data_IF_698360026493
#
_entry.id   IF_698360026493
#
_cell.length_a   1.000
_cell.length_b   1.000
_cell.length_c   1.000
_cell.angle_alpha   90.00
_cell.angle_beta   90.00
_cell.angle_gamma   90.00
#
_symmetry.space_group_name_H-M   'P 1'
#
loop_
_entity.id
_entity.type
_entity.pdbx_description
1 polymer ?
#
# COMPACT_ATOMS: atom_id res chain seq x y z
N UNK A 1 -27.17 15.77 -28.97
CA UNK A 1 -26.95 15.93 -27.61
C UNK A 1 -28.57 14.97 -27.17
N UNK A 2 -28.75 14.42 -26.45
CA UNK A 2 -30.59 13.84 -25.85
C UNK A 2 -30.75 14.97 -25.18
N UNK A 3 -31.89 15.15 -25.14
CA UNK A 3 -32.82 16.00 -24.30
C UNK A 3 -32.62 15.90 -22.48
N UNK A 4 -32.58 14.57 -22.39
CA UNK A 4 -32.18 14.47 -20.94
C UNK A 4 -30.83 14.66 -20.45
N UNK A 5 -29.89 14.74 -21.14
CA UNK A 5 -28.07 15.26 -20.75
C UNK A 5 -28.17 16.61 -20.63
N UNK A 6 -28.86 17.50 -21.29
CA UNK A 6 -28.75 18.88 -21.14
C UNK A 6 -29.53 19.33 -19.71
N UNK A 7 -30.62 18.81 -19.30
CA UNK A 7 -31.40 18.86 -18.28
C UNK A 7 -30.04 18.13 -16.62
N UNK A 8 -29.51 17.56 -16.83
CA UNK A 8 -28.41 17.49 -15.81
C UNK A 8 -27.38 18.14 -15.66
N UNK A 9 -26.97 18.70 -16.93
CA UNK A 9 -26.05 19.65 -17.04
C UNK A 9 -26.54 21.40 -16.06
N UNK A 10 -27.65 21.67 -16.55
CA UNK A 10 -28.22 22.68 -15.85
C UNK A 10 -28.89 22.51 -14.66
N UNK A 11 -29.32 21.43 -13.79
CA UNK A 11 -29.40 21.08 -12.76
C UNK A 11 -28.03 20.92 -11.62
N UNK A 12 -26.83 20.78 -12.62
CA UNK A 12 -25.78 20.66 -11.65
C UNK A 12 -25.20 21.96 -11.37
N UNK A 13 -25.21 22.50 -12.74
CA UNK A 13 -24.62 24.48 -12.48
C UNK A 13 -25.24 25.20 -11.67
N UNK A 14 -26.93 24.83 -11.65
CA UNK A 14 -27.60 25.91 -10.90
C UNK A 14 -26.82 25.12 -9.35
N UNK A 15 -26.83 23.79 -9.06
CA UNK A 15 -26.40 23.73 -7.54
C UNK A 15 -25.33 23.98 -6.60
N UNK A 16 -24.56 23.93 -7.89
CA UNK A 16 -22.87 25.00 -7.50
C UNK A 16 -22.73 26.38 -7.07
N UNK A 17 -23.74 27.01 -8.23
CA UNK A 17 -23.87 28.57 -7.66
C UNK A 17 -24.59 28.73 -6.55
N UNK A 18 -25.39 28.10 -5.96
CA UNK A 18 -26.39 28.29 -4.78
C UNK A 18 -25.37 27.81 -3.68
N UNK A 19 -24.53 26.67 -3.31
CA UNK A 19 -23.89 25.73 -2.62
C UNK A 19 -22.57 26.70 -1.97
N UNK A 20 -21.96 27.33 -3.28
CA UNK A 20 -20.65 28.20 -3.11
C UNK A 20 -20.81 29.51 -2.27
N UNK A 21 -22.16 30.61 -2.60
CA UNK A 21 -21.85 31.62 -1.53
C UNK A 21 -22.61 31.28 -0.01
N UNK A 22 -23.44 29.65 0.04
CA UNK A 22 -23.91 29.73 1.35
C UNK A 22 -22.53 29.18 2.38
N UNK A 23 -21.88 28.36 1.48
CA UNK A 23 -20.62 27.86 2.30
C UNK A 23 -19.78 29.10 3.25
N UNK A 24 -19.78 30.10 2.61
CA UNK A 24 -19.03 31.56 3.40
C UNK A 24 -19.84 32.09 4.05
N UNK A 25 -21.31 31.81 3.62
CA UNK A 25 -22.30 32.65 4.73
C UNK A 25 -22.77 32.24 5.99
N UNK A 26 -22.26 30.54 6.09
CA UNK A 26 -22.67 30.02 7.53
C UNK A 26 -21.19 29.36 7.90
N UNK A 27 -19.90 29.85 7.86
CA UNK A 27 -19.13 29.38 8.46
C UNK A 27 -18.23 30.75 9.43
N UNK A 28 -19.31 31.87 8.87
CA UNK A 28 -19.13 33.00 9.70
C UNK A 28 -19.25 33.62 11.17
N UNK A 29 -20.29 32.12 11.86
CA UNK A 29 -20.99 32.49 12.81
C UNK A 29 -20.31 31.02 13.90
N UNK A 30 -18.51 31.26 13.89
CA UNK A 30 -18.93 30.38 14.99
C UNK A 30 -17.48 30.98 15.96
N UNK A 31 -17.33 31.82 16.70
CA UNK A 31 -16.71 31.91 17.53
C UNK A 31 -16.14 31.61 18.87
N UNK A 32 -15.91 30.07 18.45
CA UNK A 32 -15.00 29.22 18.81
C UNK A 32 -14.10 28.36 18.56
N UNK A 33 -12.81 28.86 17.73
CA UNK A 33 -11.81 27.81 18.27
C UNK A 33 -10.59 28.28 19.20
N UNK A 34 -10.56 27.38 19.96
CA UNK A 34 -9.38 27.13 21.01
C UNK A 34 -8.31 26.24 19.91
N UNK A 35 -7.21 26.95 18.73
CA UNK A 35 -6.08 26.70 18.80
C UNK A 35 -5.03 26.89 19.00
N UNK A 36 -4.87 27.29 20.65
CA UNK A 36 -3.43 27.33 20.99
C UNK A 36 -2.94 26.09 21.91
N UNK A 37 -1.67 25.81 21.49
CA UNK A 37 -0.88 24.25 21.51
C UNK A 37 -0.98 25.18 23.23
N UNK A 38 -0.75 24.08 24.16
CA UNK A 38 -0.44 24.03 25.60
C UNK A 38 1.31 23.26 25.55
N UNK A 39 1.91 24.02 25.28
CA UNK A 39 3.18 23.44 25.82
C UNK A 39 3.64 24.09 26.89
N UNK A 40 3.45 22.43 28.05
CA UNK A 40 3.56 22.62 29.53
C UNK A 40 5.31 22.50 29.80
N UNK A 41 6.17 23.22 29.82
CA UNK A 41 7.22 23.62 30.96
C UNK A 41 7.35 22.94 31.97
N UNK A 42 7.79 21.54 31.73
CA UNK A 42 8.36 21.06 33.22
C UNK A 42 9.08 21.44 33.93
N UNK A 43 9.26 22.31 34.58
CA UNK A 43 10.75 22.36 35.48
C UNK A 43 11.19 21.76 36.05
N UNK A 44 12.64 21.08 35.92
CA UNK A 44 13.30 20.17 36.48
C UNK A 44 14.07 20.81 37.65
N UNK A 45 13.76 20.90 38.80
CA UNK A 45 14.60 21.23 40.09
C UNK A 45 16.19 20.76 39.78
N UNK A 46 16.66 21.89 40.05
CA UNK A 46 18.58 20.93 39.79
C UNK A 46 18.75 20.95 41.57
N UNK A 47 19.24 19.77 41.60
CA UNK A 47 19.85 19.54 42.99
C UNK A 47 21.04 20.29 43.02
N UNK A 48 21.44 21.11 43.80
CA UNK A 48 22.42 21.72 44.91
C UNK A 48 23.47 20.99 44.68
N UNK A 49 24.02 19.84 44.59
CA UNK A 49 24.99 18.63 45.30
C UNK A 49 26.66 18.92 45.07
N UNK A 50 27.66 19.29 45.51
CA UNK A 50 28.92 19.60 45.46
C UNK A 50 29.11 18.47 45.64
N UNK A 51 29.67 17.57 44.78
CA UNK A 51 30.10 15.74 44.38
C UNK A 51 31.79 16.50 44.10
N UNK A 52 32.52 15.63 45.31
CA UNK A 52 33.86 15.72 45.09
C UNK A 52 33.95 14.59 44.07
N UNK A 53 34.94 14.91 43.19
CA UNK A 53 35.67 14.45 41.88
C UNK A 53 36.25 13.66 42.63
N UNK A 54 36.29 12.18 42.93
CA UNK A 54 37.26 11.26 43.16
C UNK A 54 37.68 10.92 41.70
N UNK A 55 38.71 11.17 40.96
CA UNK A 55 39.33 10.82 39.55
C UNK A 55 39.65 9.12 40.29
N UNK A 56 39.31 7.87 40.00
CA UNK A 56 39.78 6.44 39.54
C UNK A 56 40.89 6.88 38.64
N UNK A 57 42.10 6.38 38.98
CA UNK A 57 43.21 5.80 38.55
C UNK A 57 43.11 4.40 38.33
N UNK A 58 42.27 4.40 36.84
CA UNK A 58 42.26 3.28 35.72
C UNK A 58 42.81 3.25 34.93
N UNK A 59 44.47 3.20 35.35
CA UNK A 59 45.09 2.46 33.98
C UNK A 59 44.41 1.87 33.28
N UNK A 60 44.18 1.55 31.78
CA UNK A 60 44.00 1.67 30.51
C UNK A 60 44.48 0.03 30.43
N UNK A 61 43.24 -1.14 30.27
CA UNK A 61 43.89 -2.43 30.00
C UNK A 61 44.47 -1.92 28.58
N UNK A 62 45.00 -3.10 28.39
CA UNK A 62 46.02 -2.93 26.53
C UNK A 62 44.86 -3.55 26.07
N UNK A 63 44.40 -3.23 24.75
CA UNK A 63 43.44 -4.07 23.62
C UNK A 63 44.19 -5.14 23.44
N UNK A 64 43.08 -5.98 23.56
CA UNK A 64 42.98 -7.28 22.86
C UNK A 64 42.55 -7.67 21.75
N UNK A 65 43.55 -7.71 20.56
CA UNK A 65 43.65 -7.66 19.13
C UNK A 65 43.07 -9.57 18.87
N UNK A 66 42.10 -9.89 18.80
CA UNK A 66 42.16 -11.54 18.10
C UNK A 66 42.00 -11.00 17.24
N UNK A 67 43.47 -12.18 16.91
CA UNK A 67 44.20 -12.64 16.16
C UNK A 67 43.32 -13.21 14.93
N UNK A 68 43.11 -13.16 13.99
CA UNK A 68 42.68 -13.21 12.87
C UNK A 68 42.44 -15.26 12.10
N UNK A 69 42.81 -15.84 13.38
CA UNK A 69 43.31 -16.88 13.58
C UNK A 69 42.30 -17.94 13.51
N UNK A 70 40.82 -17.54 13.80
CA UNK A 70 39.74 -18.49 13.24
C UNK A 70 39.83 -18.17 11.41
N UNK A 71 39.67 -19.48 10.94
CA UNK A 71 39.37 -19.68 10.12
C UNK A 71 38.11 -20.10 10.12
N UNK A 72 37.18 -19.16 9.25
CA UNK A 72 35.25 -19.04 9.37
C UNK A 72 35.42 -20.49 8.43
N UNK A 73 35.25 -21.27 8.68
CA UNK A 73 35.04 -23.08 8.08
C UNK A 73 33.89 -22.32 7.16
N UNK A 74 33.86 -22.46 6.22
CA UNK A 74 33.09 -22.36 4.72
C UNK A 74 32.09 -23.53 5.30
N UNK A 75 30.55 -23.34 5.51
CA UNK A 75 29.28 -23.96 5.65
C UNK A 75 29.56 -25.01 4.57
N UNK A 76 29.73 -26.76 4.70
CA UNK A 76 29.88 -27.81 4.34
C UNK A 76 28.84 -27.45 2.94
N UNK A 77 27.78 -27.46 3.77
CA UNK A 77 26.22 -26.75 2.32
C UNK A 77 26.08 -26.26 2.83
N UNK A 78 25.45 -25.38 1.60
CA UNK A 78 24.61 -24.17 1.72
C UNK A 78 23.34 -24.30 0.52
N UNK A 79 22.54 -24.04 1.47
CA UNK A 79 20.83 -24.61 1.38
C UNK A 79 20.67 -23.53 0.51
N UNK A 80 20.46 -23.25 -1.09
CA UNK A 80 19.66 -22.25 -1.57
C UNK A 80 17.98 -23.07 -1.52
N UNK A 81 17.24 -21.72 -1.01
CA UNK A 81 16.10 -22.46 -1.46
C UNK A 81 15.34 -21.77 -3.14
N UNK A 82 15.68 -22.65 -4.25
CA UNK A 82 14.95 -22.66 -5.00
C UNK A 82 13.60 -22.29 -4.71
N UNK A 83 12.44 -21.65 -5.54
CA UNK A 83 11.46 -21.41 -5.43
C UNK A 83 11.49 -22.43 -6.79
N UNK A 84 9.70 -23.48 -6.69
CA UNK A 84 9.20 -24.58 -7.56
C UNK A 84 9.33 -23.44 -8.94
N UNK A 85 9.08 -24.06 -9.91
CA UNK A 85 8.79 -23.38 -11.51
C UNK A 85 7.30 -23.73 -11.49
N UNK A 86 6.90 -22.27 -12.08
CA UNK A 86 5.32 -22.41 -12.03
C UNK A 86 4.68 -23.40 -12.92
N UNK A 87 3.86 -23.90 -11.99
CA UNK A 87 3.22 -25.20 -12.13
C UNK A 87 2.18 -25.10 -13.70
N UNK A 88 1.41 -26.10 -14.62
CA UNK A 88 0.53 -26.03 -15.60
C UNK A 88 -0.73 -24.87 -15.38
N UNK A 89 -1.08 -24.34 -14.19
CA UNK A 89 -1.59 -23.82 -13.93
C UNK A 89 -1.05 -22.44 -13.10
N UNK A 90 -0.29 -21.97 -13.42
CA UNK A 90 0.66 -20.95 -12.99
C UNK A 90 1.17 -19.98 -13.80
N UNK A 91 1.09 -18.46 -13.60
CA UNK A 91 1.63 -17.55 -14.07
C UNK A 91 1.95 -16.18 -13.14
N UNK A 92 2.68 -16.20 -14.01
CA UNK A 92 3.00 -14.37 -13.29
C UNK A 92 2.88 -13.27 -13.88
N UNK A 93 2.99 -11.99 -13.62
CA UNK A 93 2.28 -11.02 -14.35
C UNK A 93 1.95 -9.83 -13.47
N UNK A 94 1.81 -8.49 -13.89
CA UNK A 94 1.07 -7.35 -13.36
C UNK A 94 -0.27 -6.87 -13.46
N UNK A 95 -0.84 -6.62 -11.93
CA UNK A 95 -2.11 -6.48 -11.85
C UNK A 95 -2.29 -5.04 -11.97
N UNK A 96 -3.40 -4.74 -12.76
CA UNK A 96 -3.95 -3.50 -12.65
C UNK A 96 -5.14 -3.48 -11.84
N UNK A 97 -6.07 -2.37 -11.95
CA UNK A 97 -7.66 -2.16 -11.91
C UNK A 97 -8.73 -1.25 -12.75
N UNK A 98 -9.82 -1.94 -12.76
CA UNK A 98 -10.60 -0.92 -13.31
C UNK A 98 -11.80 -1.30 -13.18
N UNK A 99 -12.86 0.23 -12.59
CA UNK A 99 -14.48 -0.77 -12.64
C UNK A 99 -14.95 -1.39 -13.38
N UNK A 100 -15.56 -2.10 -12.91
CA UNK A 100 -16.33 -3.17 -13.42
C UNK A 100 -17.57 -2.63 -13.36
N UNK A 101 -18.36 -2.63 -14.39
CA UNK A 101 -19.55 -1.78 -14.30
C UNK A 101 -20.38 -2.78 -15.44
N UNK A 102 -21.90 -3.20 -14.44
CA UNK A 102 -22.73 -3.46 -15.42
C UNK A 102 -22.46 -5.21 -15.73
N UNK A 103 -21.33 -5.45 -15.13
CA UNK A 103 -21.96 -7.21 -14.79
C UNK A 103 -22.01 -7.87 -13.45
N UNK A 104 -22.63 -8.93 -13.71
CA UNK A 104 -23.11 -9.97 -12.58
C UNK A 104 -22.20 -11.03 -12.33
N UNK A 105 -20.78 -11.25 -12.50
CA UNK A 105 -20.44 -12.04 -12.16
C UNK A 105 -19.41 -11.42 -10.31
N UNK A 106 -19.58 -11.97 -9.77
CA UNK A 106 -18.97 -11.39 -8.10
C UNK A 106 -17.47 -11.56 -8.64
N UNK A 107 -16.31 -10.40 -8.15
CA UNK A 107 -15.25 -10.13 -8.22
C UNK A 107 -14.52 -10.56 -9.70
N UNK A 108 -15.26 -10.10 -10.42
CA UNK A 108 -14.89 -10.40 -11.88
C UNK A 108 -13.21 -9.31 -12.23
N UNK A 109 -12.75 -10.30 -12.70
CA UNK A 109 -11.04 -9.97 -13.54
C UNK A 109 -10.97 -10.13 -15.13
N UNK A 110 -9.64 -9.39 -15.47
CA UNK A 110 -9.60 -10.03 -17.00
C UNK A 110 -8.29 -10.51 -16.97
N UNK A 111 -7.68 -11.41 -17.50
CA UNK A 111 -6.00 -12.08 -18.07
C UNK A 111 -6.00 -12.52 -19.10
N UNK A 112 -5.35 -12.80 -20.01
CA UNK A 112 -5.27 -13.48 -21.00
C UNK A 112 -3.90 -14.69 -20.88
N UNK A 113 -3.33 -14.97 -19.52
CA UNK A 113 -2.81 -15.92 -18.82
C UNK A 113 -3.74 -16.69 -18.15
N UNK A 114 -4.68 -16.88 -17.89
CA UNK A 114 -5.60 -17.78 -17.64
C UNK A 114 -6.95 -17.92 -18.50
N UNK A 115 -7.52 -19.56 -18.93
CA UNK A 115 -8.44 -19.46 -19.27
C UNK A 115 -10.44 -18.40 -19.09
N UNK A 116 -11.00 -18.08 -19.83
CA UNK A 116 -12.13 -18.38 -19.90
C UNK A 116 -13.17 -18.62 -18.48
N UNK A 117 -13.62 -18.07 -17.75
CA UNK A 117 -14.61 -18.91 -16.17
C UNK A 117 -13.63 -18.96 -15.41
N UNK A 118 -12.36 -19.04 -15.48
CA UNK A 118 -11.35 -19.82 -14.10
C UNK A 118 -11.41 -18.29 -13.17
N UNK A 119 -11.47 -19.44 -11.88
CA UNK A 119 -11.22 -18.72 -10.54
C UNK A 119 -9.98 -18.74 -10.16
N UNK A 120 -9.25 -17.14 -10.60
CA UNK A 120 -7.94 -17.02 -10.35
C UNK A 120 -7.57 -16.85 -9.16
N UNK A 121 -6.66 -17.63 -8.49
CA UNK A 121 -5.62 -16.68 -7.22
C UNK A 121 -5.16 -16.21 -7.53
N UNK A 122 -5.20 -14.89 -7.20
CA UNK A 122 -3.91 -13.63 -7.67
C UNK A 122 -3.56 -13.13 -6.09
N UNK A 123 -2.01 -13.19 -6.38
CA UNK A 123 -1.12 -13.32 -5.24
C UNK A 123 -0.10 -12.02 -5.48
N UNK A 124 -0.28 -10.62 -4.68
CA UNK A 124 0.96 -9.87 -4.69
C UNK A 124 2.40 -10.47 -4.16
N UNK A 125 3.73 -10.54 -5.01
CA UNK A 125 4.48 -10.61 -4.43
C UNK A 125 4.99 -10.16 -3.87
N UNK A 126 4.92 -8.46 -3.55
CA UNK A 126 6.12 -7.69 -2.92
C UNK A 126 4.93 -7.69 -1.21
N UNK A 127 3.74 -8.42 -1.17
CA UNK A 127 3.25 -8.18 0.07
C UNK A 127 2.72 -9.65 0.73
N UNK A 128 2.84 -10.75 0.13
CA UNK A 128 2.32 -11.94 0.12
C UNK A 128 0.43 -11.86 0.20
N UNK A 129 -0.27 -10.94 0.09
CA UNK A 129 -1.23 -10.82 0.13
C UNK A 129 -2.02 -10.98 -0.94
N UNK A 130 -2.95 -11.74 -1.15
CA UNK A 130 -3.89 -13.25 -1.88
C UNK A 130 -5.55 -13.03 -1.77
N UNK A 131 -5.87 -12.88 -3.06
CA UNK A 131 -7.53 -12.95 -2.99
C UNK A 131 -7.87 -13.80 -4.86
N UNK A 132 -9.25 -13.74 -4.83
CA UNK A 132 -9.80 -14.55 -5.81
C UNK A 132 -10.47 -13.76 -6.83
N UNK A 133 -10.72 -14.26 -8.13
CA UNK A 133 -11.46 -13.10 -8.89
C UNK A 133 -11.55 -14.34 -10.15
N UNK A 134 -12.68 -13.90 -10.74
CA UNK A 134 -13.55 -14.80 -11.89
C UNK A 134 -13.08 -14.05 -13.37
N UNK A 135 -12.21 -14.84 -13.94
CA UNK A 135 -11.69 -14.48 -15.44
C UNK A 135 -12.49 -14.06 -16.28
N UNK A 136 -13.05 -12.99 -16.86
CA UNK A 136 -14.53 -12.84 -17.54
C UNK A 136 -13.92 -12.69 -18.64
N UNK A 137 -12.35 -11.77 -19.52
CA UNK A 137 -12.15 -12.05 -20.57
C UNK A 137 -12.95 -10.60 -21.06
N UNK A 138 -13.55 -9.69 -20.52
CA UNK A 138 -14.95 -8.84 -21.08
C UNK A 138 -14.16 -7.43 -21.41
N UNK A 139 -13.03 -7.01 -21.22
CA UNK A 139 -12.67 -6.25 -21.08
C UNK A 139 -10.84 -5.99 -21.96
N UNK A 140 -10.92 -5.21 -22.30
CA UNK A 140 -9.20 -5.10 -23.18
C UNK A 140 -8.61 -4.80 -22.45
N UNK A 141 -7.12 -6.00 -22.26
CA UNK A 141 -5.80 -5.50 -21.59
C UNK A 141 -4.92 -3.97 -22.06
N UNK A 142 -4.67 -3.14 -21.02
CA UNK A 142 -3.62 -2.38 -21.55
C UNK A 142 -2.24 -2.97 -21.52
N UNK A 143 -1.58 -2.47 -22.32
CA UNK A 143 0.06 -3.00 -22.72
C UNK A 143 0.98 -3.40 -21.62
N UNK A 144 0.59 -2.94 -20.27
CA UNK A 144 1.48 -2.82 -19.24
C UNK A 144 0.77 -3.70 -17.87
N UNK A 145 -0.18 -4.18 -17.97
CA UNK A 145 -0.53 -5.19 -16.86
C UNK A 145 -1.47 -6.49 -17.60
N UNK A 146 -1.10 -6.98 -16.93
CA UNK A 146 -1.02 -8.85 -17.71
C UNK A 146 -2.73 -9.17 -17.11
N UNK A 147 -3.21 -8.52 -16.32
CA UNK A 147 -4.25 -8.59 -15.34
C UNK A 147 -5.16 -7.49 -15.15
N UNK A 148 -6.27 -7.57 -15.29
CA UNK A 148 -7.38 -6.05 -14.75
C UNK A 148 -7.91 -6.63 -13.46
N UNK A 149 -8.35 -6.22 -12.52
CA UNK A 149 -9.13 -6.64 -11.54
C UNK A 149 -10.14 -5.69 -11.23
N UNK A 150 -11.37 -6.11 -10.54
CA UNK A 150 -12.12 -4.99 -10.25
C UNK A 150 -11.32 -4.21 -9.10
N UNK A 151 -12.13 -2.79 -9.16
CA UNK A 151 -11.21 -1.82 -8.25
C UNK A 151 -11.41 -2.27 -6.66
N UNK A 152 -12.90 -2.82 -6.21
CA UNK A 152 -12.79 -3.69 -5.13
C UNK A 152 -12.17 -4.66 -4.70
N UNK A 153 -11.60 -5.44 -5.62
CA UNK A 153 -11.12 -6.81 -5.94
C UNK A 153 -9.69 -6.49 -5.70
N UNK A 154 -9.25 -5.41 -6.23
CA UNK A 154 -7.27 -4.90 -6.27
C UNK A 154 -7.56 -4.57 -4.75
N UNK A 155 -7.84 -3.49 -4.11
CA UNK A 155 -7.51 -2.76 -3.14
C UNK A 155 -7.52 -4.00 -1.85
N UNK A 156 -8.00 -5.47 -2.03
CA UNK A 156 -7.31 -6.79 -1.30
C UNK A 156 -6.40 -6.68 -1.40
N UNK A 157 -5.36 -6.67 -2.29
CA UNK A 157 -3.70 -7.27 -2.36
C UNK A 157 -3.21 -5.86 -2.47
N UNK A 158 -3.53 -4.25 -2.85
CA UNK A 158 -2.55 -3.28 -3.20
C UNK A 158 -3.33 -2.08 -2.67
N UNK A 159 -2.82 -1.24 -2.53
CA UNK A 159 -3.07 0.25 -2.90
C UNK A 159 -3.06 0.53 -4.43
N UNK A 160 -4.17 1.55 -4.69
CA UNK A 160 -4.88 1.84 -5.77
C UNK A 160 -3.37 3.22 -5.96
N UNK A 161 -2.46 3.48 -5.36
CA UNK A 161 -1.17 4.23 -6.10
C UNK A 161 -0.10 3.73 -6.53
N UNK A 162 -0.42 2.18 -6.09
CA UNK A 162 1.00 1.41 -6.26
C UNK A 162 0.67 0.54 -7.54
N UNK A 163 -0.48 -0.01 -8.39
CA UNK A 163 -0.81 0.19 -9.75
C UNK A 163 0.48 0.45 -10.64
N UNK A 164 0.85 -0.50 -11.38
CA UNK A 164 0.41 -2.05 -11.52
C UNK A 164 1.31 -2.40 -10.29
N UNK A 165 0.80 -3.58 -10.09
CA UNK A 165 1.72 -4.15 -8.92
C UNK A 165 2.10 -5.56 -9.57
N UNK A 166 3.34 -6.61 -9.24
CA UNK A 166 3.40 -7.78 -9.67
C UNK A 166 2.72 -9.02 -9.05
N UNK A 167 2.37 -9.34 -9.57
CA UNK A 167 1.15 -11.11 -9.03
C UNK A 167 1.70 -12.23 -9.60
N UNK A 168 1.55 -13.10 -9.07
CA UNK A 168 1.40 -14.62 -9.24
C UNK A 168 -0.12 -14.92 -9.43
N UNK A 169 -0.78 -15.64 -10.18
CA UNK A 169 -1.44 -16.13 -10.67
C UNK A 169 -1.45 -17.79 -10.53
N UNK A 170 -2.88 -18.29 -10.05
CA UNK A 170 -3.26 -20.04 -9.81
C UNK A 170 -4.72 -19.42 -10.49
N UNK A 171 -4.47 -21.39 -11.09
CA UNK A 171 -6.30 -21.36 -11.54
C UNK A 171 -6.78 -23.08 -11.79
#
# INVERSE_FOLDING_TARGET
MEVHDRRRLVIAAAFTLVALPSIWLFDRDDPTSPGASSVAAAGVDTPTGAAQATTPTTEPEQPIFLDNSVLAVAPAVIDVALPAPPGDNEATGKATYRRYDGTIIFRPCTSYLAPSGATITVTNIDNGLSTTCTNTLTMPKPPDADLIMDTDVYVAIAALVDAPVPVRLSW
#
